data_IF_214624087904
#
_entry.id   IF_214624087904
#
_cell.length_a   1.000
_cell.length_b   1.000
_cell.length_c   1.000
_cell.angle_alpha   90.00
_cell.angle_beta   90.00
_cell.angle_gamma   90.00
#
_symmetry.space_group_name_H-M   'P 1'
#
loop_
_entity.id
_entity.type
_entity.pdbx_description
1 polymer ?
#
# COMPACT_ATOMS: atom_id res chain seq x y z
N UNK A 1 12.45 -12.13 -24.33
CA UNK A 1 10.84 -11.98 -23.94
C UNK A 1 11.79 -13.40 -22.81
N UNK A 2 11.51 -13.62 -21.50
CA UNK A 2 12.13 -14.47 -20.73
C UNK A 2 10.98 -15.43 -20.59
N UNK A 3 11.01 -17.12 -20.95
CA UNK A 3 9.62 -17.72 -21.20
C UNK A 3 9.49 -18.36 -20.04
N UNK A 4 8.32 -17.79 -19.35
CA UNK A 4 8.30 -18.91 -17.88
C UNK A 4 7.45 -19.63 -17.79
N UNK A 5 8.43 -20.83 -18.27
CA UNK A 5 7.63 -21.96 -17.84
C UNK A 5 7.19 -22.03 -16.20
N UNK A 6 5.86 -22.17 -16.05
CA UNK A 6 5.17 -22.48 -15.02
C UNK A 6 5.38 -24.16 -14.41
N UNK A 7 5.77 -24.82 -14.06
CA UNK A 7 5.62 -26.36 -13.61
C UNK A 7 4.36 -26.72 -13.99
N UNK A 8 3.96 -27.65 -14.16
CA UNK A 8 2.52 -27.71 -14.52
C UNK A 8 2.32 -28.56 -13.00
N UNK A 9 2.81 -28.56 -11.55
CA UNK A 9 2.15 -28.97 -10.53
C UNK A 9 1.84 -27.44 -9.62
N UNK A 10 2.39 -26.71 -10.32
CA UNK A 10 2.36 -25.17 -9.67
C UNK A 10 1.21 -24.64 -10.57
N UNK A 11 1.05 -24.20 -11.38
CA UNK A 11 -0.32 -24.14 -12.28
C UNK A 11 -1.62 -25.08 -11.41
N UNK A 12 -1.43 -26.47 -11.45
CA UNK A 12 -2.12 -27.04 -11.00
C UNK A 12 -2.63 -26.39 -9.25
N UNK A 13 -2.33 -26.07 -8.45
CA UNK A 13 -1.67 -25.55 -7.32
C UNK A 13 -3.03 -24.11 -7.06
N UNK A 14 -2.12 -23.23 -8.30
CA UNK A 14 -3.19 -22.23 -8.41
C UNK A 14 -4.58 -22.46 -9.38
N UNK A 15 -4.95 -23.19 -9.80
CA UNK A 15 -6.18 -23.37 -10.66
C UNK A 15 -7.15 -24.21 -9.53
N UNK A 16 -6.69 -24.88 -8.14
CA UNK A 16 -6.93 -25.26 -6.88
C UNK A 16 -7.91 -24.49 -6.37
N UNK A 17 -6.70 -23.25 -6.07
CA UNK A 17 -7.16 -22.22 -5.21
C UNK A 17 -8.06 -21.53 -5.82
N UNK A 18 -7.88 -21.04 -7.04
CA UNK A 18 -9.06 -19.84 -8.17
C UNK A 18 -10.36 -21.22 -8.07
N UNK A 19 -10.50 -21.98 -8.10
CA UNK A 19 -11.55 -23.29 -8.17
C UNK A 19 -12.26 -23.09 -6.71
N UNK A 20 -11.36 -23.00 -5.69
CA UNK A 20 -12.15 -22.31 -4.38
C UNK A 20 -13.31 -21.53 -3.91
N UNK A 21 -13.69 -20.80 -4.97
CA UNK A 21 -14.91 -20.04 -4.89
C UNK A 21 -15.98 -20.47 -5.37
N UNK A 22 -16.07 -21.59 -6.11
CA UNK A 22 -17.37 -22.51 -6.12
C UNK A 22 -17.47 -23.40 -4.86
N UNK A 23 -17.16 -23.50 -3.70
CA UNK A 23 -17.06 -24.04 -2.49
C UNK A 23 -17.17 -23.44 -1.91
N UNK A 24 -17.62 -22.08 -0.85
CA UNK A 24 -17.01 -21.09 0.18
C UNK A 24 -16.96 -21.56 1.17
N UNK A 25 -17.20 -23.16 1.91
CA UNK A 25 -17.24 -23.57 2.80
C UNK A 25 -16.02 -24.17 3.19
N UNK A 26 -15.46 -24.45 2.06
CA UNK A 26 -13.93 -25.16 1.81
C UNK A 26 -12.70 -24.03 2.54
N UNK A 27 -13.09 -22.80 1.80
CA UNK A 27 -11.99 -21.74 1.75
C UNK A 27 -11.55 -21.74 2.69
N UNK A 28 -11.82 -21.51 4.05
CA UNK A 28 -11.58 -21.71 5.60
C UNK A 28 -10.36 -22.63 5.65
N UNK A 29 -10.47 -24.14 5.40
CA UNK A 29 -9.55 -25.22 5.40
C UNK A 29 -8.68 -24.99 4.23
N UNK A 30 -9.28 -25.23 3.05
CA UNK A 30 -8.11 -25.26 1.79
C UNK A 30 -7.06 -24.50 1.52
N UNK A 31 -7.62 -23.05 1.33
CA UNK A 31 -6.90 -22.20 0.93
C UNK A 31 -5.56 -21.70 1.65
N UNK A 32 -5.62 -22.12 3.28
CA UNK A 32 -4.06 -21.98 3.72
C UNK A 32 -2.98 -23.48 3.39
N UNK A 33 -3.69 -24.77 2.81
CA UNK A 33 -3.00 -25.83 2.88
C UNK A 33 -2.28 -25.22 1.17
N UNK A 34 -3.25 -25.24 -0.03
CA UNK A 34 -2.86 -24.61 -1.21
C UNK A 34 -1.98 -23.57 -1.43
N UNK A 35 -2.01 -22.63 -0.67
CA UNK A 35 -0.85 -21.49 -0.36
C UNK A 35 0.33 -21.82 0.32
N UNK A 36 0.36 -22.79 1.07
CA UNK A 36 1.22 -23.20 1.57
C UNK A 36 2.30 -24.60 0.50
N UNK A 37 1.13 -25.18 -0.53
CA UNK A 37 1.98 -25.83 -1.10
C UNK A 37 2.63 -24.92 -2.64
N UNK A 38 1.90 -24.15 -3.10
CA UNK A 38 2.31 -22.94 -3.65
C UNK A 38 3.33 -22.72 -3.59
N UNK A 39 3.98 -21.76 -2.20
CA UNK A 39 4.75 -21.26 -1.83
C UNK A 39 6.07 -22.38 -1.73
N UNK A 40 6.16 -23.68 -1.50
CA UNK A 40 6.91 -24.45 -1.43
C UNK A 40 7.41 -24.84 -2.93
N UNK A 41 6.36 -24.94 -3.94
CA UNK A 41 6.46 -25.29 -5.20
C UNK A 41 7.46 -23.80 -5.83
N UNK A 42 7.29 -22.82 -5.23
CA UNK A 42 7.73 -21.69 -6.15
C UNK A 42 9.29 -21.75 -5.12
N UNK A 43 9.24 -22.11 -3.99
CA UNK A 43 10.98 -21.97 -3.27
C UNK A 43 12.19 -23.24 -4.02
N UNK A 44 11.17 -23.93 -4.24
CA UNK A 44 11.91 -25.26 -4.79
C UNK A 44 12.22 -25.51 -6.02
N UNK A 45 11.50 -24.80 -6.90
CA UNK A 45 11.42 -25.21 -8.14
C UNK A 45 12.61 -23.96 -9.14
N UNK A 46 12.73 -24.30 -10.48
CA UNK A 46 13.99 -24.11 -10.95
C UNK A 46 14.28 -22.29 -10.70
N UNK A 47 13.01 -21.71 -10.29
CA UNK A 47 13.14 -19.69 -9.99
C UNK A 47 13.27 -19.74 -8.80
N UNK A 48 13.09 -20.82 -8.05
CA UNK A 48 13.43 -21.00 -6.47
C UNK A 48 14.32 -19.72 -5.80
N UNK A 49 15.81 -19.56 -6.70
CA UNK A 49 16.25 -18.70 -5.90
C UNK A 49 16.30 -17.49 -6.36
N UNK A 50 15.75 -17.08 -7.39
CA UNK A 50 15.25 -15.44 -7.28
C UNK A 50 13.56 -15.57 -6.63
N UNK A 51 13.05 -16.27 -6.49
CA UNK A 51 12.18 -16.50 -5.44
C UNK A 51 12.68 -15.83 -3.72
N UNK A 52 13.85 -16.62 -3.51
CA UNK A 52 14.29 -16.41 -2.68
C UNK A 52 15.11 -15.64 -1.70
N UNK A 53 15.78 -14.59 -3.13
CA UNK A 53 16.16 -12.85 -3.34
C UNK A 53 14.79 -12.13 -2.77
N UNK A 54 13.72 -12.67 -3.78
CA UNK A 54 12.79 -11.40 -3.59
C UNK A 54 12.38 -11.52 -2.27
N UNK A 55 12.06 -12.65 -1.77
CA UNK A 55 12.04 -12.75 -0.19
C UNK A 55 12.59 -12.66 0.66
N UNK A 56 14.04 -12.14 0.72
CA UNK A 56 14.96 -11.85 1.36
C UNK A 56 14.96 -10.05 1.05
N UNK A 57 14.74 -9.78 -0.09
CA UNK A 57 14.56 -8.29 -0.11
C UNK A 57 13.14 -7.81 0.40
N UNK A 58 12.10 -9.16 0.42
CA UNK A 58 10.85 -8.90 1.08
C UNK A 58 11.21 -8.40 2.63
N UNK A 59 11.88 -8.59 3.44
CA UNK A 59 12.34 -7.83 4.47
C UNK A 59 11.88 -6.10 4.47
N UNK A 60 12.65 -5.72 3.85
CA UNK A 60 12.30 -4.13 3.38
C UNK A 60 10.74 -3.88 3.16
N UNK A 61 10.59 -4.82 2.03
CA UNK A 61 9.15 -4.46 1.57
C UNK A 61 7.91 -4.60 3.10
N UNK A 62 8.46 -5.77 3.68
CA UNK A 62 7.34 -5.37 5.23
C UNK A 62 7.76 -4.81 5.67
N UNK A 63 9.03 -4.28 6.04
CA UNK A 63 8.99 -3.07 7.12
C UNK A 63 8.39 -1.46 6.16
N UNK A 64 8.55 -1.26 4.96
CA UNK A 64 7.68 -0.47 4.19
C UNK A 64 6.17 -0.41 4.80
N UNK A 65 5.75 -1.63 4.02
CA UNK A 65 4.23 -1.83 4.82
C UNK A 65 4.04 -1.58 5.70
N UNK A 66 4.46 -1.56 6.54
CA UNK A 66 4.42 -1.21 8.44
C UNK A 66 4.55 -0.04 8.09
N UNK A 67 5.37 0.91 7.90
CA UNK A 67 5.39 2.00 7.59
C UNK A 67 4.21 2.68 6.74
N UNK A 68 3.56 2.58 5.98
CA UNK A 68 2.47 2.65 5.13
C UNK A 68 1.40 2.37 5.50
N UNK A 69 1.25 1.49 6.58
CA UNK A 69 -0.27 0.99 7.22
C UNK A 69 -0.11 2.06 8.57
N UNK A 70 0.95 2.26 9.01
CA UNK A 70 0.91 3.02 10.08
C UNK A 70 0.65 4.68 9.62
N UNK A 71 1.13 5.37 8.20
CA UNK A 71 1.10 6.65 7.98
C UNK A 71 -0.70 6.25 7.70
N UNK A 72 -1.20 5.60 7.21
CA UNK A 72 -2.74 5.06 6.98
C UNK A 72 -3.66 5.36 8.28
N UNK A 73 -3.19 5.18 9.29
CA UNK A 73 -4.08 5.35 10.37
C UNK A 73 -3.78 6.51 11.17
N UNK A 74 -2.67 7.12 10.99
CA UNK A 74 -2.26 8.65 11.35
C UNK A 74 -1.50 9.50 10.62
N UNK A 75 -2.57 9.79 9.25
CA UNK A 75 -1.81 11.05 8.70
C UNK A 75 -2.38 11.98 8.60
N UNK A 76 -3.55 12.50 9.71
CA UNK A 76 -3.93 13.86 9.75
C UNK A 76 -2.55 14.38 11.06
N UNK A 77 -2.13 13.62 11.90
CA UNK A 77 -0.70 13.94 12.41
C UNK A 77 0.73 14.43 11.77
N UNK A 78 1.19 15.24 12.62
CA UNK A 78 2.34 15.51 12.35
C UNK A 78 3.76 14.66 12.83
N UNK A 79 3.94 13.68 11.73
CA UNK A 79 4.98 12.68 11.49
C UNK A 79 5.97 12.69 10.69
N UNK A 80 7.28 12.53 11.38
CA UNK A 80 8.55 12.59 11.01
C UNK A 80 9.10 11.74 10.18
N UNK A 81 9.59 11.76 9.55
CA UNK A 81 10.59 10.65 8.12
C UNK A 81 11.23 9.39 9.21
N UNK A 82 11.94 10.71 10.49
CA UNK A 82 12.54 9.99 11.04
C UNK A 82 12.01 9.27 12.31
N UNK A 83 10.53 9.29 12.40
CA UNK A 83 9.78 8.05 12.93
C UNK A 83 9.54 7.05 12.39
N UNK A 84 8.96 7.29 11.43
CA UNK A 84 8.61 6.51 10.28
C UNK A 84 9.86 5.26 9.90
N UNK A 85 11.44 5.75 9.84
CA UNK A 85 12.64 5.26 9.61
C UNK A 85 12.30 4.46 10.65
N UNK A 86 12.91 4.86 11.90
CA UNK A 86 12.96 4.30 13.16
C UNK A 86 11.86 3.17 13.12
N UNK A 87 10.44 2.96 13.61
CA UNK A 87 9.19 1.92 13.49
C UNK A 87 9.53 0.61 12.43
N UNK A 88 10.82 1.37 11.10
CA UNK A 88 10.99 0.52 10.53
C UNK A 88 12.18 -0.33 10.73
N UNK A 89 12.89 0.06 11.45
CA UNK A 89 14.44 -0.39 12.05
C UNK A 89 14.90 -0.56 11.12
N UNK A 90 15.03 1.11 10.40
CA UNK A 90 15.64 1.57 8.97
C UNK A 90 16.74 2.78 9.53
N UNK A 91 17.94 3.03 8.48
CA UNK A 91 18.84 3.98 8.80
C UNK A 91 17.07 5.45 7.80
N UNK A 92 17.87 6.45 8.10
CA UNK A 92 16.65 7.61 7.37
C UNK A 92 17.01 7.59 5.62
N UNK A 93 18.60 6.99 5.21
CA UNK A 93 18.86 7.15 3.90
C UNK A 93 18.13 5.91 3.67
N UNK A 94 18.03 4.66 4.47
CA UNK A 94 17.58 3.81 3.22
C UNK A 94 15.91 3.38 3.17
N UNK A 95 15.64 4.31 4.23
CA UNK A 95 14.01 4.17 4.27
C UNK A 95 13.58 5.20 3.10
N UNK A 96 14.14 6.26 3.06
CA UNK A 96 13.84 7.02 2.02
C UNK A 96 14.05 6.13 0.55
N UNK A 97 15.00 5.47 0.57
CA UNK A 97 15.22 4.71 -0.84
C UNK A 97 14.55 3.62 -0.73
N UNK A 98 14.34 2.78 -0.02
CA UNK A 98 13.50 1.49 -0.53
C UNK A 98 11.64 2.46 -0.11
N UNK A 99 11.32 3.03 0.59
CA UNK A 99 10.20 3.56 0.18
C UNK A 99 9.76 4.00 -0.85
N UNK A 100 10.29 5.01 -1.64
CA UNK A 100 10.43 5.49 -3.00
C UNK A 100 10.44 4.29 -3.36
N UNK A 101 11.02 3.40 -3.76
CA UNK A 101 11.13 2.30 -4.66
C UNK A 101 9.93 1.69 -4.66
N UNK A 102 9.28 1.52 -3.65
CA UNK A 102 8.54 0.24 -3.26
C UNK A 102 6.88 1.25 -3.59
N UNK A 103 6.72 2.71 -3.18
CA UNK A 103 5.54 3.33 -3.41
C UNK A 103 5.41 4.37 -4.44
N UNK A 104 6.39 4.43 -4.88
CA UNK A 104 6.71 5.70 -6.16
C UNK A 104 6.58 7.31 -5.56
N UNK A 105 6.58 7.32 -4.34
CA UNK A 105 6.56 8.36 -3.95
C UNK A 105 7.34 8.48 -2.52
N UNK A 106 8.00 10.03 -2.27
CA UNK A 106 8.33 10.07 -0.82
C UNK A 106 7.35 9.72 0.21
N UNK A 107 7.77 9.58 1.25
CA UNK A 107 6.84 9.34 2.63
C UNK A 107 6.02 10.71 2.59
N UNK A 108 6.67 12.11 3.00
CA UNK A 108 5.68 12.92 2.65
C UNK A 108 4.58 13.03 1.73
N UNK A 109 5.12 13.05 0.49
CA UNK A 109 4.36 13.05 -1.07
C UNK A 109 3.21 12.00 -0.31
N UNK A 110 3.08 11.14 -0.06
CA UNK A 110 2.54 9.84 0.11
C UNK A 110 1.35 10.11 1.57
N UNK A 111 2.00 10.59 2.91
CA UNK A 111 0.96 11.82 3.59
C UNK A 111 0.11 12.52 2.94
N UNK A 112 0.30 13.19 2.39
CA UNK A 112 0.02 14.10 1.67
C UNK A 112 -1.17 13.58 0.60
N UNK A 113 -0.75 12.47 -0.18
CA UNK A 113 -1.50 12.10 -1.35
C UNK A 113 -3.12 11.44 -0.17
N UNK A 114 -2.88 10.62 1.09
CA UNK A 114 -3.65 10.20 1.66
C UNK A 114 -4.72 11.25 2.31
N UNK A 115 -4.17 12.37 3.10
CA UNK A 115 -5.17 13.59 3.59
C UNK A 115 -6.01 14.15 2.48
N UNK A 116 -4.77 14.11 1.42
CA UNK A 116 -6.26 14.57 0.21
C UNK A 116 -7.16 13.83 -0.56
N UNK A 117 -6.89 12.45 -0.40
CA UNK A 117 -8.05 11.44 -0.85
C UNK A 117 -8.91 11.55 0.15
N UNK A 118 -8.87 11.71 1.60
CA UNK A 118 -9.86 11.35 2.67
C UNK A 118 -10.60 12.61 2.55
N UNK A 119 -9.79 13.86 2.40
CA UNK A 119 -10.47 15.07 2.48
C UNK A 119 -11.94 15.32 1.15
N UNK A 120 -11.45 14.41 0.37
CA UNK A 120 -12.15 14.32 -1.16
C UNK A 120 -13.91 13.29 -0.75
N UNK A 121 -13.22 12.60 -0.06
CA UNK A 121 -14.30 11.24 0.30
C UNK A 121 -14.82 12.14 1.14
N UNK A 122 -14.48 13.35 2.71
CA UNK A 122 -15.56 13.79 3.48
C UNK A 122 -16.38 14.68 2.93
N UNK A 123 -15.71 15.54 1.75
CA UNK A 123 -16.03 17.08 0.95
C UNK A 123 -17.64 16.04 -0.06
N UNK A 124 -16.83 15.07 -0.50
CA UNK A 124 -17.79 14.56 -1.87
C UNK A 124 -19.07 13.70 -1.48
N UNK A 125 -18.71 12.66 -0.31
CA UNK A 125 -19.64 11.97 -0.11
C UNK A 125 -20.43 12.17 1.12
N UNK A 126 -19.55 12.80 2.43
CA UNK A 126 -20.41 13.64 3.68
C UNK A 126 -20.92 14.64 3.35
N UNK A 127 -20.32 15.86 2.36
CA UNK A 127 -20.67 16.99 2.46
C UNK A 127 -20.41 18.20 3.18
N UNK A 128 -18.99 17.78 3.91
CA UNK A 128 -18.36 18.31 5.31
C UNK A 128 -18.00 19.47 4.28
N UNK A 129 -17.93 20.85 5.20
CA UNK A 129 -17.28 21.56 5.00
C UNK A 129 -15.73 21.95 4.67
N UNK A 130 -15.37 22.91 3.54
CA UNK A 130 -14.13 22.48 2.99
C UNK A 130 -13.05 22.99 4.27
N UNK A 131 -13.09 24.09 4.85
CA UNK A 131 -12.74 24.74 6.28
C UNK A 131 -12.11 23.80 6.75
N UNK A 132 -13.13 22.82 7.53
CA UNK A 132 -13.37 22.06 8.46
C UNK A 132 -12.53 20.44 8.58
N UNK A 133 -12.69 20.28 6.67
CA UNK A 133 -11.96 19.61 6.14
C UNK A 133 -11.02 19.21 6.65
N UNK A 134 -10.23 20.89 5.62
CA UNK A 134 -8.81 20.46 5.98
C UNK A 134 -8.44 20.38 6.98
N UNK A 135 -9.01 21.04 8.26
CA UNK A 135 -8.19 21.32 10.05
C UNK A 135 -8.45 19.40 9.89
N UNK A 136 -9.16 18.53 9.67
CA UNK A 136 -9.58 17.41 10.15
C UNK A 136 -8.90 16.53 9.28
N UNK A 137 -8.04 16.62 8.29
CA UNK A 137 -7.07 15.79 7.36
C UNK A 137 -5.61 16.05 7.62
N UNK A 138 -5.63 17.80 8.41
CA UNK A 138 -4.37 17.37 9.12
C UNK A 138 -3.46 18.81 8.56
N UNK A 139 -4.35 19.95 8.08
CA UNK A 139 -3.96 21.04 7.44
C UNK A 139 -3.70 22.22 8.34
N UNK A 140 -2.65 23.09 8.47
CA UNK A 140 -2.82 23.94 9.60
C UNK A 140 -3.58 25.27 8.52
N UNK A 141 -3.56 25.34 7.44
CA UNK A 141 -4.28 26.75 6.38
C UNK A 141 -5.15 25.65 5.46
N UNK A 142 -6.40 26.35 5.38
CA UNK A 142 -7.32 26.01 4.22
C UNK A 142 -6.78 26.28 2.95
N UNK A 143 -6.10 27.48 2.78
CA UNK A 143 -5.39 28.39 1.59
C UNK A 143 -4.54 27.12 0.83
N UNK A 144 -3.56 26.73 1.99
CA UNK A 144 -2.58 25.74 1.57
C UNK A 144 -3.33 24.10 1.18
N UNK A 145 -4.31 23.52 1.64
CA UNK A 145 -5.08 23.13 1.47
C UNK A 145 -5.59 22.90 -0.01
N UNK A 146 -6.26 24.18 -0.30
CA UNK A 146 -6.90 24.59 -1.44
C UNK A 146 -5.82 24.25 -2.96
N UNK A 147 -4.71 24.82 -2.31
CA UNK A 147 -3.59 24.59 -3.30
C UNK A 147 -3.16 23.32 -3.74
N UNK A 148 -2.93 22.75 -2.74
CA UNK A 148 -2.61 21.47 -2.85
C UNK A 148 -3.29 20.43 -3.41
N UNK A 149 -4.48 20.51 -2.79
CA UNK A 149 -6.02 19.88 -3.70
C UNK A 149 -6.14 20.10 -5.26
N UNK A 150 -6.09 21.39 -5.20
CA UNK A 150 -5.98 21.60 -6.67
C UNK A 150 -4.84 21.60 -7.51
N UNK A 151 -3.78 21.15 -7.24
CA UNK A 151 -2.57 20.82 -7.71
C UNK A 151 -2.73 19.05 -7.99
N UNK A 152 -3.28 18.49 -6.70
CA UNK A 152 -3.58 16.61 -7.07
C UNK A 152 -4.69 16.23 -7.99
N UNK A 153 -5.65 17.13 -7.46
CA UNK A 153 -7.01 16.90 -8.25
C UNK A 153 -7.28 17.08 -9.85
N UNK A 154 -6.89 18.79 -9.88
CA UNK A 154 -6.83 19.61 -11.48
C UNK A 154 -8.11 20.34 -11.13
N UNK A 155 -8.61 20.64 -10.04
CA UNK A 155 -9.68 21.14 -9.63
C UNK A 155 -9.88 21.44 -7.93
N UNK A 156 -10.59 22.85 -7.77
CA UNK A 156 -10.78 23.18 -6.37
C UNK A 156 -11.54 22.41 -5.88
N UNK A 157 -11.53 22.36 -4.30
CA UNK A 157 -12.44 21.19 -3.01
C UNK A 157 -14.08 21.68 -3.90
N UNK A 158 -14.52 23.05 -4.12
CA UNK A 158 -15.30 22.98 -4.21
C UNK A 158 -16.42 22.49 -5.31
N UNK A 159 -15.25 21.71 -6.24
CA UNK A 159 -15.79 21.03 -7.42
C UNK A 159 -16.38 19.74 -6.99
N UNK A 160 -15.96 18.88 -6.36
CA UNK A 160 -16.48 17.78 -5.31
C UNK A 160 -17.66 18.01 -4.48
N UNK A 161 -17.98 19.16 -4.36
CA UNK A 161 -19.14 19.40 -3.84
C UNK A 161 -20.48 18.82 -4.84
N UNK A 162 -21.37 18.21 -4.15
CA UNK A 162 -22.90 17.82 -4.84
C UNK A 162 -23.88 18.86 -4.72
#
# INVERSE_FOLDING_TARGET
FAQWHLDESLKNAVERLLFLHENPKDIGFLAPLIQQEIYYRLLTGEQGGKFKAMVSNGSHTKKIAQATYYLQQHFSETITVETLANLSGMSLSGFHSHFKKITSLSPLQYQKSLRLMEARRLIAQEGRAITETAYQVGYESPSQFSREYKRYFGHAPKGDIK
#
